data_IF_322409825900
#
_entry.id   IF_322409825900
#
_cell.length_a   1.000
_cell.length_b   1.000
_cell.length_c   1.000
_cell.angle_alpha   90.00
_cell.angle_beta   90.00
_cell.angle_gamma   90.00
#
_symmetry.space_group_name_H-M   'P 1'
#
loop_
_entity.id
_entity.type
_entity.pdbx_description
1 polymer ?
#
# COMPACT_ATOMS: atom_id res chain seq x y z
N UNK A 1 -21.44 -11.86 -4.69
CA UNK A 1 -21.03 -11.67 -3.69
C UNK A 1 -21.63 -11.15 -2.56
N UNK A 2 -21.61 -11.13 -0.85
CA UNK A 2 -22.37 -10.37 -0.59
C UNK A 2 -22.09 -8.67 -0.29
N UNK A 3 -22.66 -7.62 -0.55
CA UNK A 3 -22.38 -5.92 -0.10
C UNK A 3 -21.44 -6.22 0.99
N UNK A 4 -21.79 -6.96 2.00
CA UNK A 4 -20.28 -6.83 3.57
C UNK A 4 -19.34 -7.21 3.10
N UNK A 5 -19.03 -8.35 2.30
CA UNK A 5 -18.52 -9.63 1.92
C UNK A 5 -16.80 -9.01 1.31
N UNK A 6 -17.89 -7.67 -0.04
CA UNK A 6 -17.02 -7.20 -0.85
C UNK A 6 -16.16 -5.88 -0.25
N UNK A 7 -16.72 -5.08 1.09
CA UNK A 7 -16.50 -4.30 1.53
C UNK A 7 -15.16 -4.66 2.56
N UNK A 8 -15.26 -5.69 2.89
CA UNK A 8 -14.02 -6.89 3.78
C UNK A 8 -13.26 -6.97 2.75
N UNK A 9 -13.76 -7.62 1.59
CA UNK A 9 -12.43 -7.72 0.55
C UNK A 9 -11.61 -6.19 0.54
N UNK A 10 -12.10 -5.51 -0.26
CA UNK A 10 -12.11 -4.54 -0.49
C UNK A 10 -10.77 -3.16 0.51
N UNK A 11 -11.56 -3.81 2.11
CA UNK A 11 -10.81 -3.12 2.87
C UNK A 11 -9.46 -3.99 3.57
N UNK A 12 -9.57 -4.80 2.92
CA UNK A 12 -8.26 -6.15 2.80
C UNK A 12 -6.96 -5.59 1.94
N UNK A 13 -7.44 -5.16 0.60
CA UNK A 13 -6.60 -4.78 -0.19
C UNK A 13 -6.46 -3.02 0.05
N UNK A 14 -7.19 -2.24 0.66
CA UNK A 14 -6.64 -0.86 1.28
C UNK A 14 -5.77 -1.06 2.33
N UNK A 15 -5.82 -1.98 3.31
CA UNK A 15 -4.55 -2.49 3.93
C UNK A 15 -2.97 -2.82 3.72
N UNK A 16 -3.46 -3.93 2.42
CA UNK A 16 -2.45 -3.80 1.70
C UNK A 16 -1.50 -2.80 1.15
N UNK A 17 -2.32 -2.01 0.43
CA UNK A 17 -2.18 -1.24 -0.68
C UNK A 17 -1.23 0.15 0.68
N UNK A 18 -1.57 0.36 2.02
CA UNK A 18 -1.22 1.15 2.93
C UNK A 18 0.48 0.36 3.48
N UNK A 19 0.18 -0.47 3.40
CA UNK A 19 1.43 -1.40 3.76
C UNK A 19 2.73 -1.59 2.50
N UNK A 20 2.40 -1.53 1.09
CA UNK A 20 3.18 -1.19 0.05
C UNK A 20 3.54 0.02 0.08
N UNK A 21 2.84 1.06 0.36
CA UNK A 21 3.39 2.31 0.74
C UNK A 21 4.25 2.70 1.57
N UNK A 22 4.45 2.22 2.72
CA UNK A 22 5.13 2.60 3.06
C UNK A 22 6.38 1.83 3.44
N UNK A 23 6.21 0.72 2.61
CA UNK A 23 7.35 -0.39 2.53
C UNK A 23 8.41 0.40 1.38
N UNK A 24 7.79 1.21 0.11
CA UNK A 24 8.68 1.65 -0.65
C UNK A 24 9.08 2.79 -0.47
N UNK A 25 8.21 3.40 0.59
CA UNK A 25 8.98 5.20 1.13
C UNK A 25 10.11 4.22 1.98
N UNK A 26 9.85 3.47 2.76
CA UNK A 26 11.20 3.51 3.38
C UNK A 26 12.25 2.74 2.75
N UNK A 27 12.29 2.06 1.67
CA UNK A 27 12.99 2.00 0.84
C UNK A 27 13.80 3.00 0.35
N UNK A 28 13.30 3.47 -0.32
CA UNK A 28 13.90 4.90 -1.13
C UNK A 28 14.26 5.33 0.11
N UNK A 29 14.19 5.85 1.24
CA UNK A 29 14.70 6.95 1.90
C UNK A 29 16.24 6.10 2.83
N UNK A 30 15.88 4.56 2.62
CA UNK A 30 17.25 3.78 3.12
C UNK A 30 18.50 4.18 2.25
N UNK A 31 17.85 4.35 0.81
CA UNK A 31 19.04 4.11 -0.06
C UNK A 31 19.40 5.44 -0.50
N UNK A 32 18.81 6.80 0.07
CA UNK A 32 19.58 8.15 -0.57
C UNK A 32 19.57 8.65 -1.53
N UNK A 33 19.53 9.96 -2.13
CA UNK A 33 19.24 10.35 -2.92
C UNK A 33 20.03 9.76 -4.48
N UNK A 34 18.87 9.77 -5.12
CA UNK A 34 19.67 8.65 -6.52
C UNK A 34 18.27 7.98 -7.41
N UNK A 35 18.58 8.23 -8.83
CA UNK A 35 17.75 7.81 -9.65
C UNK A 35 16.93 6.62 -9.33
N UNK A 36 17.42 5.23 -8.65
CA UNK A 36 16.73 4.60 -8.12
C UNK A 36 15.84 4.59 -7.13
N UNK A 37 15.93 5.76 -5.90
CA UNK A 37 15.05 6.09 -5.02
C UNK A 37 14.23 6.98 -5.45
N UNK A 38 14.51 8.21 -6.11
CA UNK A 38 13.04 8.27 -6.84
C UNK A 38 12.26 7.24 -7.68
N UNK A 39 12.64 6.09 -8.63
CA UNK A 39 11.67 5.12 -9.02
C UNK A 39 10.96 4.43 -7.94
N UNK A 40 11.42 3.92 -6.78
CA UNK A 40 10.76 3.45 -5.76
C UNK A 40 9.65 4.53 -4.89
N UNK A 41 10.21 5.39 -5.20
CA UNK A 41 9.05 6.84 -4.49
C UNK A 41 7.59 6.27 -5.55
N UNK A 42 8.21 6.78 -6.67
CA UNK A 42 7.19 6.64 -8.04
C UNK A 42 6.27 5.57 -7.45
N UNK A 43 6.86 4.63 -7.22
CA UNK A 43 5.90 2.97 -6.90
C UNK A 43 5.16 3.54 -5.99
N UNK A 44 5.67 4.38 -4.64
CA UNK A 44 5.17 4.14 -3.58
C UNK A 44 3.83 5.42 -3.47
N UNK A 45 3.62 6.13 -4.85
CA UNK A 45 2.83 6.51 -5.14
C UNK A 45 1.72 6.16 -6.01
N UNK A 46 2.16 5.42 -6.88
CA UNK A 46 1.16 4.66 -7.77
C UNK A 46 0.05 3.59 -6.53
N UNK A 47 0.57 3.17 -5.28
CA UNK A 47 -0.14 2.32 -4.19
C UNK A 47 -0.93 3.70 -3.90
N UNK A 48 -0.41 4.53 -3.82
CA UNK A 48 -1.33 5.58 -2.93
C UNK A 48 -2.45 6.15 -3.87
N UNK A 49 -2.48 5.66 -4.66
CA UNK A 49 -3.66 5.79 -5.88
C UNK A 49 -4.48 4.59 -6.01
N UNK A 50 -3.71 3.73 -5.42
CA UNK A 50 -4.40 2.12 -5.66
C UNK A 50 -5.09 2.69 -4.81
N UNK A 51 -4.93 3.24 -3.42
CA UNK A 51 -5.54 2.82 -2.41
C UNK A 51 -6.90 4.01 -1.95
N UNK A 52 -6.52 5.13 -3.06
CA UNK A 52 -7.07 6.16 -3.33
C UNK A 52 -8.70 5.67 -3.98
N UNK A 53 -8.38 4.85 -5.08
CA UNK A 53 -9.76 4.15 -5.63
C UNK A 53 -10.67 2.95 -5.34
N UNK A 54 -9.53 2.14 -4.14
CA UNK A 54 -10.35 1.41 -3.36
C UNK A 54 -11.37 1.73 -2.37
N UNK A 55 -10.49 3.09 -1.83
CA UNK A 55 -11.23 3.51 -0.89
C UNK A 55 -12.61 4.26 -0.89
N UNK A 56 -12.63 5.08 -2.40
CA UNK A 56 -13.89 5.61 -3.03
C UNK A 56 -14.42 4.40 -3.57
N UNK A 57 -14.29 3.51 -4.20
CA UNK A 57 -15.22 2.24 -4.39
C UNK A 57 -15.92 1.56 -2.70
N UNK A 58 -15.35 1.71 -1.64
CA UNK A 58 -15.98 1.03 -0.34
C UNK A 58 -17.08 2.22 0.13
N UNK A 59 -16.93 3.48 -0.49
CA UNK A 59 -17.59 4.57 0.43
C UNK A 59 -18.53 4.90 -0.69
N UNK A 60 -18.68 4.33 -1.81
CA UNK A 60 -20.05 3.96 -2.97
C UNK A 60 -20.84 2.90 -2.87
N UNK A 61 -20.14 1.85 -2.06
CA UNK A 61 -20.78 0.80 -1.77
C UNK A 61 -21.53 1.22 0.08
N UNK A 62 -21.03 2.39 0.68
CA UNK A 62 -21.19 2.74 1.93
C UNK A 62 -20.55 2.12 3.28
N UNK A 63 -19.48 1.96 3.05
CA UNK A 63 -18.59 1.36 3.87
C UNK A 63 -17.69 2.67 4.68
N UNK A 64 -17.19 1.81 5.48
CA UNK A 64 -15.52 2.88 5.34
C UNK A 64 -14.65 2.50 5.46
N UNK A 65 -13.67 2.92 4.27
CA UNK A 65 -12.32 2.87 4.35
C UNK A 65 -11.30 2.54 5.55
N UNK A 66 -10.39 1.27 5.17
CA UNK A 66 -9.93 0.96 6.51
C UNK A 66 -8.72 1.64 6.15
N UNK A 67 -8.12 2.97 7.30
CA UNK A 67 -6.61 3.40 7.42
C UNK A 67 -5.48 2.13 8.31
N UNK A 68 -5.91 0.67 8.64
CA UNK A 68 -4.86 0.05 9.33
C UNK A 68 -4.05 -0.28 8.20
N UNK A 69 -3.00 -0.24 8.59
CA UNK A 69 -1.66 -0.78 7.53
C UNK A 69 -1.11 -2.29 7.84
N UNK A 70 -1.69 -2.58 6.22
CA UNK A 70 -1.32 -4.37 6.15
C UNK A 70 0.23 -4.81 6.72
N UNK A 71 0.54 -5.87 5.94
CA UNK A 71 1.72 -6.23 6.51
C UNK A 71 2.80 -5.68 5.46
N UNK A 72 4.06 -5.45 6.37
CA UNK A 72 5.33 -4.92 5.61
C UNK A 72 6.31 -6.01 5.70
N UNK A 73 7.10 -6.18 4.55
CA UNK A 73 8.44 -6.79 4.54
C UNK A 73 9.37 -5.97 4.87
N UNK A 74 9.78 -5.64 5.75
CA UNK A 74 10.85 -4.68 6.27
C UNK A 74 12.21 -5.32 7.03
N UNK A 75 12.33 -6.90 6.94
CA UNK A 75 13.43 -7.41 7.76
C UNK A 75 13.59 -8.76 6.81
N UNK A 76 14.44 -9.16 6.27
CA UNK A 76 15.20 -10.11 5.31
C UNK A 76 17.18 -9.90 5.09
N UNK A 77 17.49 -10.39 6.01
CA UNK A 77 18.91 -10.72 5.48
C UNK A 77 19.20 -10.14 4.48
N UNK A 78 20.63 -9.82 4.58
CA UNK A 78 21.70 -8.83 3.78
C UNK A 78 21.50 -10.11 2.22
N UNK A 79 20.87 -9.90 1.04
CA UNK A 79 21.21 -10.22 -0.21
C UNK A 79 22.99 -10.42 0.13
N UNK A 80 22.76 -11.76 0.32
CA UNK A 80 24.66 -12.09 0.26
C UNK A 80 24.75 -11.85 -1.35
N UNK A 81 25.89 -11.38 -1.80
CA UNK A 81 26.83 -11.31 -3.20
C UNK A 81 27.15 -12.85 -3.48
#
# INVERSE_FOLDING_TARGET
MDKKALIEVLNRDIENEHGAIVQYLTHAYAMGEGEMSCEIEAIAREEMRHLDWLAEAVVELGGTPSLQRGHTRMGGGSVQE
#
